data_IF_890439983549
#
_entry.id   IF_890439983549
#
_cell.length_a   1.000
_cell.length_b   1.000
_cell.length_c   1.000
_cell.angle_alpha   90.00
_cell.angle_beta   90.00
_cell.angle_gamma   90.00
#
_symmetry.space_group_name_H-M   'P 1'
#
loop_
_entity.id
_entity.type
_entity.pdbx_description
1 polymer ?
#
# COMPACT_ATOMS: atom_id res chain seq x y z
N UNK A 1 15.71 -11.65 6.02
CA UNK A 1 15.50 -10.64 5.00
C UNK A 1 16.08 -9.58 5.68
N UNK A 2 16.06 -8.49 6.72
CA UNK A 2 16.45 -7.49 7.31
C UNK A 2 18.09 -7.55 6.38
N UNK A 3 19.02 -8.66 7.08
CA UNK A 3 20.13 -8.24 7.17
C UNK A 3 20.48 -9.18 5.14
N UNK A 4 19.87 -9.35 4.36
CA UNK A 4 20.52 -9.52 3.14
C UNK A 4 19.65 -8.27 2.19
N UNK A 5 18.90 -7.29 2.83
CA UNK A 5 18.66 -6.13 2.60
C UNK A 5 19.97 -4.77 2.93
N UNK A 6 20.31 -5.14 4.13
CA UNK A 6 21.25 -4.96 4.77
C UNK A 6 22.95 -4.61 3.89
N UNK A 7 23.14 -6.25 3.17
CA UNK A 7 23.91 -6.68 2.14
C UNK A 7 23.95 -5.68 0.96
N UNK A 8 23.00 -5.83 0.57
CA UNK A 8 22.25 -5.03 -0.80
C UNK A 8 22.98 -3.05 -0.85
N UNK A 9 22.27 -2.42 0.76
CA UNK A 9 22.54 -1.29 0.93
C UNK A 9 24.12 -0.89 1.43
N UNK A 10 24.61 -2.32 1.98
CA UNK A 10 26.16 -1.55 2.18
C UNK A 10 27.23 -1.68 0.95
N UNK A 11 26.19 -2.72 0.32
CA UNK A 11 27.41 -2.50 -0.96
C UNK A 11 27.40 -1.30 -2.41
N UNK A 12 25.79 -0.65 -2.14
CA UNK A 12 25.14 0.38 -2.94
C UNK A 12 26.50 1.69 -2.18
N UNK A 13 26.65 1.81 -0.88
CA UNK A 13 27.41 2.95 -0.15
C UNK A 13 28.84 2.19 -0.49
N UNK A 14 29.28 1.31 -0.37
CA UNK A 14 30.32 0.93 -0.56
C UNK A 14 31.24 1.18 -1.93
N UNK A 15 30.34 1.26 -3.27
CA UNK A 15 30.55 1.55 -4.21
C UNK A 15 30.38 3.32 -4.58
N UNK A 16 29.98 4.13 -3.43
CA UNK A 16 30.03 5.46 -3.74
C UNK A 16 28.70 5.77 -4.31
N UNK A 17 27.55 4.99 -4.57
CA UNK A 17 26.61 5.62 -5.38
C UNK A 17 25.51 5.65 -4.20
N UNK A 18 25.52 6.35 -2.73
CA UNK A 18 24.89 6.31 -1.85
C UNK A 18 23.93 7.23 -2.10
N UNK A 19 24.64 8.66 -3.16
CA UNK A 19 23.95 10.05 -3.54
C UNK A 19 23.18 9.99 -4.26
N UNK A 20 23.53 9.19 -5.44
CA UNK A 20 23.69 8.67 -6.91
C UNK A 20 22.16 7.91 -7.05
N UNK A 21 21.86 7.01 -5.80
CA UNK A 21 20.57 5.62 -5.74
C UNK A 21 19.20 6.61 -5.41
N UNK A 22 18.16 6.47 -6.17
CA UNK A 22 16.99 6.03 -5.12
C UNK A 22 16.68 4.75 -5.17
N UNK A 23 16.60 4.62 -3.69
CA UNK A 23 16.22 3.28 -3.19
C UNK A 23 14.75 3.19 -2.48
N UNK A 24 14.20 1.95 -2.82
CA UNK A 24 12.47 1.87 -2.13
C UNK A 24 12.50 0.34 -1.86
N UNK A 25 11.95 -0.13 -0.46
CA UNK A 25 11.56 -0.67 -0.11
C UNK A 25 10.13 -0.51 -0.04
N UNK A 26 10.14 -1.88 0.50
CA UNK A 26 8.29 -2.14 0.21
C UNK A 26 8.29 -3.68 0.39
N UNK A 27 6.78 -4.02 0.42
CA UNK A 27 6.09 -5.07 0.56
C UNK A 27 4.90 -5.55 -0.64
N UNK A 28 4.62 -6.19 -1.30
CA UNK A 28 3.49 -6.79 -2.21
C UNK A 28 2.06 -6.53 -1.49
N UNK A 29 1.75 -7.39 -0.74
CA UNK A 29 0.41 -7.50 0.25
C UNK A 29 0.60 -7.79 1.41
N UNK A 30 -0.17 -7.87 2.21
CA UNK A 30 -0.20 -8.00 3.82
C UNK A 30 -0.11 -9.67 3.87
N UNK A 31 0.40 -9.76 5.06
CA UNK A 31 1.21 -11.52 5.03
C UNK A 31 0.29 -12.24 5.48
N UNK A 32 0.50 -13.04 5.68
CA UNK A 32 0.09 -14.79 5.97
C UNK A 32 0.15 -14.48 7.66
N UNK A 33 -0.95 -14.46 8.32
CA UNK A 33 -0.64 -14.33 10.22
C UNK A 33 -1.15 -16.14 10.42
N UNK A 34 -1.47 -15.86 11.94
CA UNK A 34 -1.96 -17.26 12.21
C UNK A 34 -3.17 -18.12 11.90
N UNK A 35 -3.84 -17.29 10.98
CA UNK A 35 -4.89 -18.02 10.19
C UNK A 35 -4.44 -18.51 8.88
N UNK A 36 -4.07 -19.74 9.30
CA UNK A 36 -3.79 -20.21 7.86
C UNK A 36 -4.66 -20.56 6.81
N UNK A 37 -5.36 -20.61 5.46
CA UNK A 37 -6.23 -20.77 5.37
C UNK A 37 -5.60 -21.75 3.99
N UNK A 38 -4.41 -22.38 3.73
CA UNK A 38 -3.76 -23.56 2.96
C UNK A 38 -2.68 -23.98 3.81
N UNK A 39 -2.64 -25.75 3.22
CA UNK A 39 -1.17 -26.25 4.01
C UNK A 39 0.09 -25.90 3.72
N UNK A 40 0.13 -25.41 2.83
CA UNK A 40 1.54 -24.29 2.69
C UNK A 40 1.54 -22.90 3.71
N UNK A 41 0.62 -22.46 4.30
CA UNK A 41 0.40 -21.08 5.10
C UNK A 41 1.33 -21.82 6.84
N UNK A 42 0.85 -23.14 7.26
CA UNK A 42 0.85 -23.23 8.45
C UNK A 42 2.69 -22.91 9.39
N UNK A 43 2.60 -22.88 10.40
CA UNK A 43 3.54 -22.32 11.40
C UNK A 43 3.97 -20.86 10.93
N UNK A 44 3.19 -19.77 10.29
CA UNK A 44 3.51 -18.56 10.16
C UNK A 44 2.60 -17.25 11.22
N UNK A 45 3.47 -16.37 11.38
CA UNK A 45 2.89 -15.68 12.55
C UNK A 45 2.91 -13.91 12.33
N UNK A 46 2.78 -13.68 10.49
CA UNK A 46 2.69 -12.26 10.36
C UNK A 46 2.11 -11.36 11.06
N UNK A 47 2.02 -10.50 11.35
CA UNK A 47 1.47 -9.13 11.78
C UNK A 47 0.99 -7.93 11.01
N UNK A 48 0.01 -7.54 11.07
CA UNK A 48 -0.32 -6.69 11.06
C UNK A 48 -0.87 -4.84 11.48
N UNK A 49 0.12 -5.02 12.39
CA UNK A 49 -0.29 -4.06 13.65
C UNK A 49 -1.91 -3.68 13.88
N UNK A 50 -2.52 -4.86 14.42
CA UNK A 50 -3.60 -4.63 14.45
C UNK A 50 -4.92 -4.58 13.66
N UNK A 51 -4.72 -4.32 11.76
CA UNK A 51 -5.14 -4.14 11.37
C UNK A 51 -6.08 -5.29 10.36
N UNK A 52 -7.39 -5.64 10.40
CA UNK A 52 -8.16 -6.79 10.20
C UNK A 52 -7.94 -6.76 9.00
N UNK A 53 -7.75 -8.21 8.67
CA UNK A 53 -7.83 -9.07 7.36
C UNK A 53 -6.29 -9.33 7.50
N UNK A 54 -6.17 -10.33 6.61
CA UNK A 54 -4.70 -10.46 5.92
C UNK A 54 -4.30 -10.88 4.17
N UNK A 55 -3.51 -11.30 3.87
CA UNK A 55 -3.28 -11.45 2.90
C UNK A 55 -4.39 -11.82 2.22
N UNK A 56 -4.73 -12.22 0.87
CA UNK A 56 -6.11 -12.47 0.21
C UNK A 56 -7.20 -10.79 0.05
N UNK A 57 -7.09 -10.45 1.32
CA UNK A 57 -8.37 -9.73 1.94
C UNK A 57 -7.99 -8.14 1.72
N UNK A 58 -9.23 -7.81 1.19
CA UNK A 58 -9.42 -6.00 0.95
C UNK A 58 -9.50 -4.97 1.72
N UNK A 59 -9.32 -5.55 3.05
CA UNK A 59 -8.92 -4.81 4.34
C UNK A 59 -8.06 -4.64 4.95
N UNK A 60 -8.01 -3.42 5.40
CA UNK A 60 -6.52 -2.92 5.84
C UNK A 60 -4.95 -3.60 6.00
N UNK A 61 -5.23 -4.98 6.68
CA UNK A 61 -4.35 -5.77 6.96
C UNK A 61 -3.97 -6.53 5.95
N UNK A 62 -4.37 -6.84 4.29
CA UNK A 62 -4.03 -7.22 3.44
C UNK A 62 -3.57 -6.39 2.63
N UNK A 63 -4.07 -5.17 2.83
CA UNK A 63 -3.31 -4.25 1.51
C UNK A 63 -2.36 -2.89 1.84
N UNK A 64 -2.60 -3.07 3.29
CA UNK A 64 -1.73 -1.79 4.14
C UNK A 64 -0.09 -2.70 4.36
N UNK A 65 0.88 -2.27 3.75
CA UNK A 65 2.44 -2.89 3.60
C UNK A 65 3.38 -1.89 4.65
N UNK A 66 4.57 -2.24 4.69
CA UNK A 66 5.75 -1.31 4.59
C UNK A 66 6.13 -0.19 3.61
N UNK A 67 6.70 0.90 3.48
CA UNK A 67 7.18 1.35 2.19
C UNK A 67 8.16 2.46 3.08
N UNK A 68 9.31 2.31 2.54
CA UNK A 68 10.41 3.41 2.74
C UNK A 68 11.10 4.05 1.48
N UNK A 69 11.05 5.18 1.14
CA UNK A 69 12.19 6.05 0.08
C UNK A 69 12.90 6.68 0.76
N UNK A 70 14.41 6.19 -0.16
CA UNK A 70 15.40 6.68 0.36
C UNK A 70 16.59 7.50 -0.98
N UNK A 71 17.00 8.73 -1.16
CA UNK A 71 17.73 9.09 -2.40
C UNK A 71 18.70 10.08 -1.67
N UNK A 72 19.72 9.42 -1.39
CA UNK A 72 21.50 10.32 -0.60
C UNK A 72 20.92 11.51 0.04
N UNK A 73 21.13 11.92 0.41
CA UNK A 73 20.84 14.11 1.39
C UNK A 73 19.38 14.41 0.25
N UNK A 74 19.27 13.84 -1.09
CA UNK A 74 18.62 14.95 -1.35
C UNK A 74 16.96 14.95 -1.28
N UNK A 75 16.75 13.92 0.11
CA UNK A 75 15.24 14.07 0.68
C UNK A 75 15.11 14.19 1.88
N UNK A 76 14.31 14.57 2.87
CA UNK A 76 14.55 14.77 3.99
C UNK A 76 14.73 13.71 5.00
N UNK A 77 15.36 13.29 6.15
CA UNK A 77 16.10 12.51 6.43
C UNK A 77 14.96 12.15 8.28
N UNK A 78 14.60 10.51 8.23
CA UNK A 78 13.63 10.39 9.71
C UNK A 78 12.62 11.10 9.41
N UNK A 79 11.74 11.47 8.44
CA UNK A 79 10.45 11.75 8.16
C UNK A 79 9.55 10.67 8.03
N UNK A 80 8.67 10.39 8.80
CA UNK A 80 7.57 9.58 8.63
C UNK A 80 6.13 10.16 8.19
N UNK A 81 5.14 10.14 7.27
CA UNK A 81 4.44 10.67 6.71
C UNK A 81 3.18 9.71 6.71
N UNK A 82 1.88 10.10 7.35
CA UNK A 82 0.78 9.87 6.99
C UNK A 82 -0.12 9.32 5.54
N UNK A 83 0.16 10.17 5.40
CA UNK A 83 -0.47 10.60 3.87
C UNK A 83 -0.54 9.31 3.18
N UNK A 84 -2.02 9.02 2.21
CA UNK A 84 -2.61 7.27 1.79
C UNK A 84 -1.88 7.43 0.55
N UNK A 85 -0.79 6.50 0.31
CA UNK A 85 0.15 6.56 -0.71
C UNK A 85 -0.18 4.89 -1.05
N UNK A 86 0.13 4.31 -2.57
CA UNK A 86 0.23 3.20 -2.79
C UNK A 86 1.21 2.68 -3.65
N UNK A 87 1.10 1.36 -4.32
CA UNK A 87 2.25 1.04 -5.17
C UNK A 87 2.22 1.89 -6.87
N UNK A 88 1.11 2.15 -7.03
CA UNK A 88 0.69 2.75 -8.56
C UNK A 88 1.33 4.31 -8.66
N UNK A 89 1.65 4.49 -7.41
CA UNK A 89 2.41 5.82 -7.47
C UNK A 89 3.48 6.10 -7.88
N UNK A 90 4.56 4.99 -7.99
CA UNK A 90 6.16 4.61 -7.93
C UNK A 90 6.22 5.28 -9.35
N UNK A 91 5.52 4.40 -10.05
CA UNK A 91 5.35 4.92 -11.54
C UNK A 91 5.58 6.51 -12.24
N UNK A 92 4.64 7.46 -11.81
CA UNK A 92 4.65 8.71 -11.75
C UNK A 92 5.62 9.50 -10.61
N UNK A 93 5.83 8.83 -9.91
CA UNK A 93 7.17 9.33 -8.92
C UNK A 93 8.87 9.16 -9.71
N UNK A 94 8.47 7.94 -10.05
CA UNK A 94 9.82 7.45 -10.78
C UNK A 94 10.17 8.67 -11.94
N UNK A 95 9.11 8.57 -12.57
CA UNK A 95 9.36 9.74 -13.91
C UNK A 95 9.75 11.11 -13.95
N UNK A 96 8.97 11.45 -12.37
CA UNK A 96 9.77 13.14 -11.94
C UNK A 96 11.19 12.93 -11.20
N UNK A 97 11.04 11.90 -10.89
CA UNK A 97 12.42 11.80 -9.72
C UNK A 97 13.75 11.45 -10.90
N UNK A 98 13.48 10.51 -11.84
CA UNK A 98 14.73 10.58 -12.89
C UNK A 98 14.16 11.10 -14.40
N UNK A 99 13.93 11.74 -14.42
CA UNK A 99 13.73 12.92 -15.78
C UNK A 99 12.76 12.38 -16.46
N UNK A 100 12.29 11.07 -16.77
CA UNK A 100 11.69 10.58 -18.25
C UNK A 100 10.28 10.99 -18.33
N UNK A 101 9.47 10.80 -19.56
CA UNK A 101 8.17 11.12 -19.71
C UNK A 101 7.62 9.67 -19.93
N UNK A 102 6.28 9.79 -18.95
CA UNK A 102 5.39 8.34 -19.23
C UNK A 102 4.99 8.69 -20.75
N UNK A 103 4.84 7.26 -21.02
CA UNK A 103 4.06 7.08 -21.94
C UNK A 103 2.39 8.05 -22.28
N UNK A 104 1.88 8.62 -23.61
CA UNK A 104 0.53 9.28 -23.38
C UNK A 104 -0.30 8.35 -24.19
N UNK A 105 0.03 6.99 -24.46
CA UNK A 105 -0.56 5.93 -25.19
C UNK A 105 -1.91 5.32 -24.06
N UNK A 106 -1.35 5.30 -23.04
CA UNK A 106 -1.84 4.63 -21.62
C UNK A 106 -2.37 5.25 -20.06
N UNK A 107 -3.03 4.73 -19.87
CA UNK A 107 -3.58 5.73 -18.42
C UNK A 107 -2.93 5.12 -17.56
N UNK A 108 -2.77 5.91 -15.95
CA UNK A 108 -1.91 5.60 -15.29
C UNK A 108 -3.06 6.40 -13.99
N UNK A 109 -2.83 5.04 -12.89
CA UNK A 109 -3.62 5.49 -11.92
C UNK A 109 -3.61 6.37 -10.74
N UNK A 110 -1.90 6.08 -10.37
CA UNK A 110 -1.03 6.59 -9.50
C UNK A 110 -0.72 8.42 -9.99
N UNK A 111 -0.50 8.84 -8.56
CA UNK A 111 -0.34 10.48 -8.68
C UNK A 111 1.47 10.42 -7.72
N UNK A 112 2.36 11.00 -8.48
CA UNK A 112 3.60 11.45 -8.32
C UNK A 112 3.77 12.30 -6.42
N UNK A 113 4.22 11.48 -6.23
CA UNK A 113 5.04 11.64 -4.58
C UNK A 113 5.81 12.75 -4.40
N UNK A 114 6.23 12.90 -5.58
CA UNK A 114 7.25 13.79 -5.55
C UNK A 114 7.16 15.31 -4.35
N UNK A 115 5.33 15.68 -4.39
CA UNK A 115 5.16 16.99 -3.38
C UNK A 115 5.45 16.29 -2.13
N UNK A 116 5.19 15.26 -1.81
CA UNK A 116 5.10 14.38 -0.33
C UNK A 116 7.27 14.54 0.40
N UNK A 117 7.89 14.35 -0.77
CA UNK A 117 9.10 14.18 -0.89
C UNK A 117 9.95 15.19 -0.32
N UNK A 118 9.32 16.39 -1.15
CA UNK A 118 9.27 17.98 -0.96
C UNK A 118 8.65 18.89 0.51
N UNK A 119 7.84 17.58 1.60
CA UNK A 119 7.19 18.47 2.56
C UNK A 119 5.68 18.97 2.15
N UNK A 120 5.74 19.02 1.08
CA UNK A 120 4.20 19.63 0.34
C UNK A 120 2.62 18.51 0.37
N UNK A 121 1.55 19.24 0.88
CA UNK A 121 0.38 18.23 0.55
C UNK A 121 0.63 17.86 -0.47
N UNK A 122 -0.39 16.38 -0.53
CA UNK A 122 -0.37 16.23 -1.85
C UNK A 122 -2.04 15.75 -1.72
N UNK A 123 -2.71 16.56 -2.68
CA UNK A 123 -3.73 16.09 -3.20
C UNK A 123 -4.39 15.53 -4.22
N UNK A 124 -5.26 14.53 -3.70
CA UNK A 124 -5.34 13.62 -4.93
C UNK A 124 -6.65 13.64 -5.83
N UNK A 125 -6.21 13.37 -7.13
CA UNK A 125 -7.31 13.42 -8.10
C UNK A 125 -8.26 12.40 -8.53
N UNK A 126 -7.69 11.54 -7.97
CA UNK A 126 -8.49 9.99 -8.16
C UNK A 126 -8.42 9.35 -6.91
N UNK A 127 -9.25 8.28 -6.41
CA UNK A 127 -9.47 7.50 -5.13
C UNK A 127 -8.27 6.48 -5.54
N UNK A 128 -7.83 6.60 -4.75
CA UNK A 128 -7.04 4.86 -4.51
C UNK A 128 -7.98 3.74 -4.54
N UNK A 129 -7.39 2.79 -6.00
CA UNK A 129 -8.35 1.80 -6.05
C UNK A 129 -7.60 0.20 -6.19
N UNK A 130 -8.62 -0.85 -5.36
CA UNK A 130 -7.53 -2.11 -5.11
C UNK A 130 -8.45 -3.64 -5.48
N UNK A 131 -7.91 -4.29 -6.45
CA UNK A 131 -8.75 -5.30 -7.10
C UNK A 131 -8.14 -6.90 -5.96
N UNK A 132 -8.93 -7.92 -6.13
CA UNK A 132 -8.52 -9.10 -6.37
C UNK A 132 -9.51 -10.09 -6.42
N UNK A 133 -9.48 -10.98 -7.78
CA UNK A 133 -10.50 -11.26 -8.54
C UNK A 133 -9.99 -13.10 -7.59
N UNK A 134 -10.37 -13.43 -6.82
CA UNK A 134 -9.83 -14.73 -6.36
C UNK A 134 -11.42 -15.66 -5.99
N UNK A 135 -11.85 -16.53 -6.84
CA UNK A 135 -12.95 -17.36 -6.54
C UNK A 135 -12.70 -18.67 -5.26
N UNK A 136 -13.35 -19.52 -4.92
CA UNK A 136 -13.37 -20.24 -4.93
C UNK A 136 -12.67 -20.47 -3.32
N UNK A 137 -12.65 -19.74 -2.16
CA UNK A 137 -11.90 -19.56 -1.24
C UNK A 137 -13.15 -20.09 -0.32
N UNK A 138 -12.93 -21.11 0.92
CA UNK A 138 -13.96 -20.91 1.66
C UNK A 138 -14.14 -20.13 2.36
N UNK A 139 -14.10 -18.90 2.83
CA UNK A 139 -14.31 -17.38 3.15
C UNK A 139 -14.55 -16.93 2.14
N UNK A 140 -15.32 -16.64 1.35
CA UNK A 140 -15.59 -15.77 -0.24
C UNK A 140 -14.46 -14.29 -0.36
N UNK A 141 -14.05 -14.17 -0.44
CA UNK A 141 -13.17 -13.12 -0.94
C UNK A 141 -14.04 -12.02 -1.44
N UNK A 142 -14.22 -10.57 -1.11
CA UNK A 142 -14.43 -9.67 -2.17
C UNK A 142 -13.81 -9.10 -3.28
N UNK A 143 -14.31 -8.49 -4.28
CA UNK A 143 -13.33 -8.47 -5.54
C UNK A 143 -12.93 -6.92 -5.40
N UNK A 144 -13.35 -5.26 -4.72
CA UNK A 144 -12.70 -4.33 -5.13
C UNK A 144 -12.74 -3.77 -4.12
N UNK A 145 -11.96 -2.72 -3.84
CA UNK A 145 -11.74 -1.62 -2.95
C UNK A 145 -11.44 -0.41 -3.11
N UNK A 146 -11.70 1.06 -2.91
CA UNK A 146 -11.80 2.22 -3.31
C UNK A 146 -11.31 3.04 -1.85
N UNK A 147 -10.53 3.47 -1.99
CA UNK A 147 -10.43 4.60 -0.89
C UNK A 147 -10.83 5.80 -0.98
N UNK A 148 -11.44 6.82 -0.66
CA UNK A 148 -11.50 8.19 -1.02
C UNK A 148 -11.09 9.36 0.07
N UNK A 149 -9.91 9.89 0.79
CA UNK A 149 -9.48 10.59 2.13
C UNK A 149 -9.56 9.37 2.93
N UNK A 150 -10.56 9.50 3.67
CA UNK A 150 -10.85 8.75 5.27
C UNK A 150 -11.82 7.83 5.25
N UNK A 151 -12.76 7.91 4.07
CA UNK A 151 -13.99 7.24 3.22
C UNK A 151 -13.32 5.83 2.73
N UNK A 152 -13.39 4.17 3.03
CA UNK A 152 -12.96 3.53 1.98
C UNK A 152 -14.49 2.59 1.76
N UNK A 153 -14.82 2.12 0.81
CA UNK A 153 -15.66 1.12 0.49
C UNK A 153 -14.97 0.04 -0.05
N UNK A 154 -15.54 -1.47 -0.26
CA UNK A 154 -15.65 -2.46 -0.44
C UNK A 154 -16.76 -3.33 -0.99
N UNK A 155 -16.31 -4.01 -2.30
CA UNK A 155 -17.53 -4.19 -2.69
C UNK A 155 -17.09 -5.68 -3.33
N UNK A 156 -18.45 -6.62 -3.15
CA UNK A 156 -18.29 -7.99 -3.17
C UNK A 156 -18.49 -8.71 -5.19
N UNK A 157 -17.92 -9.63 -4.94
CA UNK A 157 -17.61 -10.61 -6.44
C UNK A 157 -19.38 -10.07 -6.94
N UNK A 158 -20.21 -10.20 -6.52
CA UNK A 158 -21.68 -9.67 -7.24
C UNK A 158 -21.47 -7.77 -7.36
N UNK A 159 -21.11 -7.43 -7.24
CA UNK A 159 -20.72 -6.11 -7.45
C UNK A 159 -21.19 -4.82 -6.81
N UNK A 160 -21.81 -5.19 -5.36
CA UNK A 160 -22.80 -4.96 -4.55
C UNK A 160 -21.74 -4.31 -3.79
N UNK A 161 -22.12 -2.90 -3.09
CA UNK A 161 -21.32 -2.64 -1.97
C UNK A 161 -21.53 -3.42 -0.61
N UNK A 162 -20.71 -3.91 -0.22
CA UNK A 162 -20.73 -4.90 1.11
C UNK A 162 -20.85 -3.69 2.20
N UNK A 163 -19.31 -3.17 2.52
CA UNK A 163 -18.56 -2.32 3.39
C UNK A 163 -18.58 -0.65 3.29
N UNK A 164 -18.72 0.33 4.11
CA UNK A 164 -18.13 1.45 4.36
C UNK A 164 -17.81 1.63 5.37
N UNK A 165 -16.72 2.00 6.08
CA UNK A 165 -15.99 2.58 6.54
C UNK A 165 -15.24 4.18 6.71
N UNK A 166 -15.15 4.85 7.77
CA UNK A 166 -14.49 5.93 8.07
C UNK A 166 -13.52 5.48 8.73
N UNK A 167 -12.22 5.46 8.25
CA UNK A 167 -10.54 4.85 8.35
C UNK A 167 -10.16 5.71 10.00
N UNK A 168 -10.61 7.05 9.90
CA UNK A 168 -10.26 7.71 10.92
C UNK A 168 -10.46 7.82 12.26
N UNK A 169 -12.02 7.04 12.14
CA UNK A 169 -13.00 6.61 13.17
C UNK A 169 -12.83 5.24 13.56
N UNK A 170 -12.32 4.54 12.59
CA UNK A 170 -12.40 3.55 12.53
C UNK A 170 -11.37 2.43 12.36
N UNK A 171 -10.48 2.70 13.07
CA UNK A 171 -8.71 1.96 12.52
C UNK A 171 -8.80 0.57 12.46
N UNK A 172 -9.21 -0.12 13.34
CA UNK A 172 -8.97 -1.56 13.80
C UNK A 172 -10.64 -2.00 13.62
N UNK A 173 -11.73 -1.65 13.60
CA UNK A 173 -13.14 -2.40 13.45
C UNK A 173 -13.42 -3.15 14.37
N UNK A 174 -14.26 -2.36 14.81
CA UNK A 174 -14.61 -2.88 16.50
C UNK A 174 -16.43 -3.08 16.16
N UNK A 175 -16.86 -2.25 14.93
CA UNK A 175 -18.41 -1.94 15.02
C UNK A 175 -18.85 -2.29 13.42
N UNK A 176 -20.29 -3.29 13.61
CA UNK A 176 -20.77 -3.45 11.89
C UNK A 176 -20.74 -2.20 11.49
N UNK A 177 -21.80 -2.64 10.33
CA UNK A 177 -21.62 -1.58 8.96
C UNK A 177 -22.46 -0.80 9.14
N UNK A 178 -22.43 0.39 9.40
CA UNK A 178 -22.64 1.67 9.87
C UNK A 178 -23.13 2.17 8.55
N UNK A 179 -24.67 1.55 7.99
CA UNK A 179 -25.67 2.29 7.42
C UNK A 179 -26.53 3.64 8.00
N UNK A 180 -25.64 4.40 8.29
CA UNK A 180 -26.37 5.64 8.48
C UNK A 180 -26.63 6.31 7.50
N UNK A 181 -28.05 6.06 7.13
CA UNK A 181 -28.36 6.70 5.80
C UNK A 181 -28.53 8.26 6.23
N UNK A 182 -28.04 8.93 5.12
CA UNK A 182 -27.80 10.12 5.26
C UNK A 182 -29.86 10.93 5.26
#
# INVERSE_FOLDING_TARGET
>A
MDAQVGKVLDKIKAMGEEDNTIVIFTSDNGPVTREARKVYELNLAGETDGLRGRKDNLWEGGIRVPAIIKYGKHIPQGVVTDTPVYGLDWMPTLANMMDFKLPTDRTYDGQSLVPLLEQKTLKRNKPLIFGIDMPFQDDPTDEWAIRDGDWKMIIDRENKPKYLYNLKKDRFRNAEPNWQTA
#
